data_IF_657741233159
#
_entry.id   IF_657741233159
#
_cell.length_a   1.000
_cell.length_b   1.000
_cell.length_c   1.000
_cell.angle_alpha   90.00
_cell.angle_beta   90.00
_cell.angle_gamma   90.00
#
_symmetry.space_group_name_H-M   'P 1'
#
loop_
_entity.id
_entity.type
_entity.pdbx_description
1 polymer ?
#
# COMPACT_ATOMS: atom_id res chain seq x y z
N UNK A 1 -27.99 -4.23 1.66
CA UNK A 1 -27.07 -3.05 1.91
C UNK A 1 -26.59 -2.18 0.72
N UNK A 2 -26.79 -1.15 0.94
CA UNK A 2 -26.53 -0.42 -0.58
C UNK A 2 -25.47 -0.24 -0.72
N UNK A 3 -25.12 -0.30 -1.77
CA UNK A 3 -22.90 -0.12 -2.60
C UNK A 3 -22.88 1.16 -2.86
N UNK A 4 -22.63 1.40 -2.41
CA UNK A 4 -21.67 3.00 -2.41
C UNK A 4 -21.61 3.57 -4.08
N UNK A 5 -20.80 4.37 -4.61
CA UNK A 5 -20.70 4.21 -6.03
C UNK A 5 -18.93 4.76 -5.80
N UNK A 6 -18.16 3.42 -5.54
CA UNK A 6 -17.10 3.79 -5.16
C UNK A 6 -16.02 4.45 -6.71
N UNK A 7 -16.15 4.12 -7.94
CA UNK A 7 -15.89 4.45 -8.20
C UNK A 7 -16.10 6.29 -9.01
N UNK A 8 -16.96 6.66 -8.66
CA UNK A 8 -17.20 7.87 -8.87
C UNK A 8 -16.73 8.60 -7.67
N UNK A 9 -16.83 8.19 -6.20
CA UNK A 9 -16.30 9.12 -5.30
C UNK A 9 -14.43 8.50 -5.61
N UNK A 10 -14.28 7.36 -5.83
CA UNK A 10 -12.57 7.99 -6.36
C UNK A 10 -12.58 8.90 -7.41
N UNK A 11 -13.52 9.23 -8.60
CA UNK A 11 -12.88 10.27 -9.42
C UNK A 11 -13.13 11.64 -8.92
N UNK A 12 -13.80 11.54 -7.69
CA UNK A 12 -14.02 12.89 -7.13
C UNK A 12 -13.05 13.60 -6.20
N UNK A 13 -12.36 12.29 -5.08
CA UNK A 13 -11.18 12.43 -4.63
C UNK A 13 -9.98 12.45 -4.90
N UNK A 14 -9.76 11.67 -6.19
CA UNK A 14 -7.91 11.60 -6.36
C UNK A 14 -7.49 12.83 -6.89
N UNK A 15 -7.90 14.04 -7.56
CA UNK A 15 -7.64 14.99 -8.20
C UNK A 15 -7.12 15.86 -6.99
N UNK A 16 -8.31 15.94 -5.74
CA UNK A 16 -8.07 16.87 -4.49
C UNK A 16 -6.61 15.94 -3.61
N UNK A 17 -6.67 15.27 -3.71
CA UNK A 17 -5.94 14.10 -2.67
C UNK A 17 -4.45 14.44 -3.46
N UNK A 18 -4.36 14.32 -4.76
CA UNK A 18 -3.19 14.39 -5.71
C UNK A 18 -2.37 15.77 -5.97
N UNK A 19 -3.31 16.76 -5.07
CA UNK A 19 -2.74 18.32 -5.20
C UNK A 19 -2.70 18.48 -4.25
N UNK A 20 -2.94 17.55 -3.32
CA UNK A 20 -2.30 17.53 -1.20
C UNK A 20 -1.06 16.99 -1.37
N UNK A 21 -1.10 16.22 -1.81
CA UNK A 21 0.48 15.26 -2.30
C UNK A 21 0.47 13.95 -1.76
N UNK A 22 -0.87 13.51 -1.64
CA UNK A 22 -1.03 12.30 -1.07
C UNK A 22 -1.75 11.21 -2.31
N UNK A 23 -1.57 10.32 -2.45
CA UNK A 23 -2.15 8.88 -3.34
C UNK A 23 -3.39 8.21 -2.94
N UNK A 24 -3.82 8.60 -3.77
CA UNK A 24 -5.02 7.81 -2.77
C UNK A 24 -4.88 5.66 -3.11
N UNK A 25 -4.43 5.39 -2.13
CA UNK A 25 -4.08 4.13 -1.97
C UNK A 25 -5.00 3.14 -2.80
N UNK A 26 -6.15 3.36 -1.50
CA UNK A 26 -7.64 2.09 -1.75
C UNK A 26 -8.78 3.03 -0.90
N UNK A 27 -9.82 2.52 -1.48
CA UNK A 27 -11.05 3.31 -0.96
C UNK A 27 -12.28 2.01 -1.20
N UNK A 28 -12.48 2.04 0.50
CA UNK A 28 -13.65 0.48 0.97
C UNK A 28 -14.95 1.26 1.19
N UNK A 29 -15.55 0.40 1.73
CA UNK A 29 -16.89 0.49 2.11
C UNK A 29 -17.24 -0.64 3.27
N UNK A 30 -17.33 -0.19 3.92
CA UNK A 30 -16.35 -1.22 5.60
C UNK A 30 -17.35 -0.65 6.56
N UNK A 31 -17.79 -1.21 7.77
CA UNK A 31 -18.15 -1.43 8.76
C UNK A 31 -19.26 -2.54 9.08
N UNK A 32 -20.04 -2.57 9.80
CA UNK A 32 -21.08 -3.72 10.74
C UNK A 32 -22.28 -3.70 9.43
N UNK A 33 -22.75 -1.75 9.47
CA UNK A 33 -23.58 -1.60 8.85
C UNK A 33 -23.38 -1.31 7.30
N UNK A 34 -22.23 -1.64 7.22
CA UNK A 34 -21.64 -0.60 5.32
C UNK A 34 -21.71 0.73 5.66
N UNK A 35 -21.62 1.66 6.36
CA UNK A 35 -21.48 2.69 6.52
C UNK A 35 -20.24 3.41 6.92
N UNK A 36 -19.28 3.14 6.69
CA UNK A 36 -17.99 3.61 6.66
C UNK A 36 -17.10 3.21 5.47
N UNK A 37 -17.10 4.64 5.28
CA UNK A 37 -16.48 4.81 4.07
C UNK A 37 -14.63 5.07 4.16
N UNK A 38 -13.94 3.99 4.42
CA UNK A 38 -12.48 4.17 4.77
C UNK A 38 -11.66 4.78 3.10
N UNK A 39 -11.06 5.69 2.98
CA UNK A 39 -10.02 6.16 2.44
C UNK A 39 -8.36 5.70 2.80
N UNK A 40 -7.68 5.18 2.28
CA UNK A 40 -6.55 4.71 2.47
C UNK A 40 -5.82 5.69 1.69
N UNK A 41 -4.69 6.33 2.57
CA UNK A 41 -3.50 7.54 1.37
C UNK A 41 -2.49 7.04 1.79
N UNK A 42 -1.70 7.53 0.97
CA UNK A 42 0.01 7.12 0.88
C UNK A 42 0.60 8.16 0.44
N UNK A 43 1.89 8.11 0.50
CA UNK A 43 2.94 9.20 0.59
C UNK A 43 4.39 9.11 0.45
N UNK A 44 4.96 9.81 0.42
CA UNK A 44 6.40 9.61 -0.40
C UNK A 44 7.72 9.29 1.19
N UNK A 45 6.63 10.38 1.88
CA UNK A 45 7.13 9.98 3.34
C UNK A 45 5.83 9.22 4.22
N UNK A 46 6.51 8.68 5.66
CA UNK A 46 5.48 8.11 6.31
C UNK A 46 4.11 8.75 6.49
N UNK A 47 2.78 8.41 7.09
CA UNK A 47 1.90 9.09 6.82
C UNK A 47 1.84 9.04 8.17
N UNK A 48 1.35 10.39 8.95
CA UNK A 48 1.01 10.78 10.65
C UNK A 48 -0.56 10.53 10.96
N UNK A 49 -1.03 11.22 11.90
CA UNK A 49 -2.89 11.25 12.08
C UNK A 49 -2.41 12.71 11.70
N UNK A 50 -1.64 13.73 11.45
CA UNK A 50 -2.00 14.86 11.14
C UNK A 50 -2.61 14.77 9.66
N UNK A 51 -1.47 14.19 8.97
CA UNK A 51 -2.24 13.65 7.27
C UNK A 51 -3.28 13.19 7.16
N UNK A 52 -4.04 12.35 7.97
CA UNK A 52 -4.94 11.54 8.22
C UNK A 52 -6.13 12.71 8.88
N UNK A 53 -6.13 13.84 9.29
CA UNK A 53 -7.23 14.56 9.62
C UNK A 53 -7.05 15.59 9.00
N UNK A 54 -6.13 16.09 8.32
CA UNK A 54 -6.18 16.78 7.16
C UNK A 54 -7.06 16.57 5.81
N UNK A 55 -6.68 15.42 4.95
CA UNK A 55 -7.53 14.53 4.36
C UNK A 55 -8.77 14.48 4.65
N UNK A 56 -9.57 14.00 6.36
CA UNK A 56 -10.74 13.70 6.39
C UNK A 56 -11.68 15.22 6.45
N UNK A 57 -10.53 16.42 6.73
CA UNK A 57 -10.98 18.13 6.67
C UNK A 57 -11.72 18.10 5.34
N UNK A 58 -10.94 17.92 4.46
CA UNK A 58 -11.34 18.19 2.89
C UNK A 58 -11.99 17.28 2.27
N UNK A 59 -11.82 15.85 2.36
CA UNK A 59 -12.86 14.86 1.80
C UNK A 59 -14.07 15.09 2.65
N UNK A 60 -14.66 15.09 3.49
CA UNK A 60 -15.68 15.07 3.78
C UNK A 60 -16.52 16.00 3.73
N UNK A 61 -16.41 17.47 3.35
CA UNK A 61 -17.14 18.69 2.50
C UNK A 61 -17.67 18.03 1.04
N UNK A 62 -16.53 17.94 0.17
CA UNK A 62 -16.68 17.29 -1.04
C UNK A 62 -17.64 16.09 -0.97
N UNK A 63 -17.71 15.07 -0.58
CA UNK A 63 -18.30 13.88 -0.54
C UNK A 63 -20.18 15.02 -0.23
N UNK A 64 -20.00 15.16 0.84
CA UNK A 64 -21.12 16.22 1.32
C UNK A 64 -21.94 16.73 0.32
N UNK A 65 -21.04 17.60 -0.23
CA UNK A 65 -21.28 18.43 -1.56
C UNK A 65 -22.39 17.62 -2.93
N UNK A 66 -21.09 16.68 -2.76
CA UNK A 66 -21.26 15.71 -4.31
C UNK A 66 -22.57 14.87 -3.94
N UNK A 67 -22.93 14.32 -3.00
CA UNK A 67 -24.41 13.43 -2.54
C UNK A 67 -24.41 12.51 -3.81
N UNK A 68 -22.81 12.14 -3.19
CA UNK A 68 -22.99 10.27 -3.82
C UNK A 68 -23.36 9.48 -2.96
N UNK A 69 -23.22 9.69 -1.67
CA UNK A 69 -23.39 8.76 -0.08
C UNK A 69 -25.40 9.39 0.73
N UNK A 70 -25.99 8.33 0.18
CA UNK A 70 -27.05 8.82 0.92
C UNK A 70 -27.04 8.39 2.45
N UNK A 71 -27.70 9.33 3.31
CA UNK A 71 -27.67 9.65 4.65
C UNK A 71 -26.32 9.38 5.50
N UNK A 72 -26.45 8.76 6.80
CA UNK A 72 -25.21 9.09 7.77
C UNK A 72 -23.88 8.45 6.87
N UNK A 73 -23.04 8.38 7.08
CA UNK A 73 -21.87 7.85 7.24
C UNK A 73 -20.68 8.06 7.90
N UNK A 74 -20.00 7.44 8.21
CA UNK A 74 -18.54 7.52 9.17
C UNK A 74 -17.39 7.62 7.89
N UNK A 75 -16.74 8.83 8.18
CA UNK A 75 -15.48 8.67 7.28
C UNK A 75 -13.97 8.66 8.09
N UNK A 76 -13.20 7.40 7.71
CA UNK A 76 -12.64 6.77 8.20
C UNK A 76 -11.38 7.18 7.24
N UNK A 77 -10.01 8.05 7.38
CA UNK A 77 -8.97 7.97 6.78
C UNK A 77 -7.79 7.28 7.70
N UNK A 78 -6.90 6.80 6.98
CA UNK A 78 -5.99 5.50 7.31
C UNK A 78 -4.81 5.81 6.17
N UNK A 79 -3.59 5.16 6.55
CA UNK A 79 -2.86 4.53 5.38
C UNK A 79 -2.37 3.08 5.64
N UNK A 80 -1.78 2.33 4.39
CA UNK A 80 -1.71 1.05 4.57
C UNK A 80 -0.90 0.68 5.47
N UNK A 81 -0.43 1.18 6.19
CA UNK A 81 0.15 0.74 7.33
C UNK A 81 1.94 0.50 7.22
N UNK A 82 2.86 -0.31 8.39
CA UNK A 82 3.98 -0.03 7.96
C UNK A 82 4.20 -1.44 6.90
N UNK A 83 3.59 -2.47 7.46
CA UNK A 83 4.26 -3.61 6.13
C UNK A 83 2.85 -3.14 4.93
N UNK A 84 2.85 -2.46 4.20
CA UNK A 84 2.47 -2.82 3.07
C UNK A 84 2.26 -3.74 1.73
N UNK A 85 1.33 -3.96 0.88
CA UNK A 85 1.51 -4.72 0.30
C UNK A 85 2.46 -4.24 -1.19
N UNK A 86 3.70 -4.47 -1.55
CA UNK A 86 3.96 -4.34 -2.80
C UNK A 86 3.36 -5.43 -4.00
N UNK A 87 2.53 -4.80 -4.52
CA UNK A 87 1.45 -5.01 -5.57
C UNK A 87 1.79 -5.29 -6.90
N UNK A 88 2.74 -4.60 -7.23
CA UNK A 88 3.18 -4.53 -8.80
C UNK A 88 5.01 -3.99 -9.14
N UNK A 89 5.55 -4.39 -10.44
CA UNK A 89 6.93 -3.65 -10.42
C UNK A 89 6.99 -2.05 -9.53
N UNK A 90 6.39 -1.34 -10.62
CA UNK A 90 6.11 0.41 -9.93
C UNK A 90 6.82 0.56 -8.17
N UNK A 91 5.71 -0.69 -7.82
CA UNK A 91 5.68 -0.47 -6.32
C UNK A 91 7.21 -0.69 -5.72
N UNK A 92 7.67 -1.82 -6.08
CA UNK A 92 9.30 -2.37 -5.71
C UNK A 92 10.06 -1.33 -6.18
N UNK A 93 10.26 -0.69 -7.64
CA UNK A 93 11.25 0.35 -8.08
C UNK A 93 10.99 1.71 -6.61
N UNK A 94 9.45 1.78 -6.27
CA UNK A 94 9.39 2.91 -5.44
C UNK A 94 10.13 2.85 -4.01
N UNK A 95 9.78 1.46 -3.81
CA UNK A 95 10.44 1.06 -2.21
C UNK A 95 11.89 0.58 -2.68
N UNK A 96 12.71 0.61 -3.58
CA UNK A 96 14.30 -0.01 -4.07
C UNK A 96 15.06 0.32 -2.85
N UNK A 97 15.56 -0.09 -2.04
CA UNK A 97 16.05 0.25 -0.84
C UNK A 97 15.99 -0.08 0.55
N UNK A 98 14.76 -0.01 0.59
CA UNK A 98 14.04 -0.52 1.71
C UNK A 98 14.39 -2.30 1.93
N UNK A 99 13.53 -2.56 3.13
CA UNK A 99 13.83 -3.79 3.87
C UNK A 99 12.40 -4.15 3.23
N UNK A 100 12.47 -5.41 3.07
CA UNK A 100 10.79 -5.89 2.30
C UNK A 100 11.03 -7.69 2.79
N UNK A 101 9.52 -8.19 2.28
CA UNK A 101 9.65 -10.02 3.22
C UNK A 101 8.62 -10.14 1.58
N UNK A 102 9.09 -10.82 1.31
CA UNK A 102 8.76 -11.67 -0.15
C UNK A 102 8.92 -13.46 -0.01
N UNK A 103 7.50 -13.45 -0.44
CA UNK A 103 7.59 -15.30 -0.69
C UNK A 103 7.88 -15.25 -1.80
N UNK A 104 8.15 -16.41 -2.24
CA UNK A 104 8.95 -16.60 -3.98
C UNK A 104 8.84 -17.94 -3.99
N UNK A 105 8.58 -18.59 -5.45
CA UNK A 105 8.65 -19.67 -5.50
C UNK A 105 10.59 -20.49 -5.82
N UNK A 106 10.76 -21.36 -5.52
CA UNK A 106 11.75 -21.94 -5.32
C UNK A 106 11.65 -23.53 -5.60
N UNK A 107 12.09 -23.93 -6.96
CA UNK A 107 11.68 -25.64 -7.61
C UNK A 107 10.04 -25.47 -6.90
N UNK A 108 10.02 -26.47 -6.24
CA UNK A 108 8.64 -26.80 -6.52
C UNK A 108 7.50 -26.24 -5.43
N UNK A 109 8.54 -25.81 -4.53
CA UNK A 109 8.30 -25.18 -3.11
C UNK A 109 8.19 -23.70 -2.90
N UNK A 110 7.31 -23.02 -2.00
CA UNK A 110 7.76 -21.83 -1.42
C UNK A 110 8.20 -21.22 -0.76
N UNK A 111 9.23 -20.67 -0.43
CA UNK A 111 10.17 -19.75 0.54
C UNK A 111 9.89 -18.38 1.08
N UNK A 112 10.13 -17.96 1.87
CA UNK A 112 10.31 -16.74 2.15
C UNK A 112 11.74 -16.23 2.75
N UNK A 113 11.54 -14.39 2.28
CA UNK A 113 13.48 -14.06 2.35
C UNK A 113 13.37 -12.47 2.64
N UNK A 114 13.55 -12.11 3.74
CA UNK A 114 13.55 -10.95 4.07
C UNK A 114 14.77 -10.07 4.12
N UNK A 115 15.05 -8.99 3.71
CA UNK A 115 15.99 -8.24 3.36
C UNK A 115 15.98 -7.46 2.78
N UNK A 116 17.22 -6.47 2.11
CA UNK A 116 16.87 -5.56 1.52
C UNK A 116 16.68 -5.36 0.18
N UNK A 117 15.69 -4.64 -0.46
CA UNK A 117 15.68 -5.29 -1.69
C UNK A 117 16.60 -4.08 -2.16
N UNK A 118 17.59 -4.66 -3.11
CA UNK A 118 18.73 -3.64 -3.85
C UNK A 118 18.91 -4.09 -5.07
N UNK A 119 17.88 -4.60 -6.31
CA UNK A 119 17.58 -4.21 -7.67
C UNK A 119 16.47 -4.59 -8.44
N UNK A 120 15.78 -3.41 -8.67
CA UNK A 120 14.30 -3.95 -9.39
C UNK A 120 14.77 -3.51 -10.97
N UNK A 121 14.44 -4.98 -11.78
CA UNK A 121 14.25 -4.11 -13.25
C UNK A 121 13.43 -5.33 -14.07
N UNK A 122 13.70 -5.18 -15.44
CA UNK A 122 12.48 -6.02 -16.37
C UNK A 122 12.40 -7.55 -15.77
N UNK A 123 13.29 -8.25 -15.30
CA UNK A 123 13.56 -9.89 -15.36
C UNK A 123 12.90 -9.77 -13.85
N UNK A 124 12.83 -9.22 -12.57
CA UNK A 124 12.69 -9.74 -11.33
C UNK A 124 13.94 -8.48 -10.27
N UNK A 125 13.69 -9.21 -9.43
CA UNK A 125 14.05 -8.37 -8.32
C UNK A 125 15.65 -9.28 -7.26
N UNK A 126 16.03 -8.57 -6.99
CA UNK A 126 17.05 -9.24 -6.22
C UNK A 126 17.36 -8.22 -4.61
N UNK A 127 17.28 -9.15 -3.84
CA UNK A 127 17.23 -8.83 -2.27
C UNK A 127 18.51 -9.48 -1.51
N UNK A 128 19.46 -8.66 -0.84
CA UNK A 128 20.26 -8.57 0.49
C UNK A 128 20.16 -9.13 1.97
N UNK A 129 20.20 -10.54 1.51
CA UNK A 129 19.37 -10.94 2.87
C UNK A 129 20.40 -11.43 3.69
N UNK A 130 20.56 -11.61 5.35
CA UNK A 130 21.40 -12.23 5.87
C UNK A 130 22.23 -13.28 5.44
N UNK A 131 23.37 -13.95 5.58
CA UNK A 131 24.01 -14.84 5.17
C UNK A 131 23.97 -15.40 6.38
N UNK A 132 24.67 -17.03 6.10
CA UNK A 132 24.64 -17.97 7.82
C UNK A 132 25.65 -17.75 8.70
N UNK A 133 25.35 -17.79 10.47
CA UNK A 133 26.04 -17.24 10.91
C UNK A 133 27.52 -17.46 11.17
N UNK A 134 27.98 -15.95 11.28
CA UNK A 134 29.42 -15.64 10.69
C UNK A 134 29.53 -15.79 9.39
N UNK A 135 28.49 -15.30 7.94
CA UNK A 135 29.22 -15.12 6.97
C UNK A 135 28.14 -13.61 6.26
N UNK A 136 28.69 -14.09 5.59
CA UNK A 136 28.75 -12.45 4.44
C UNK A 136 27.25 -12.70 4.14
N UNK A 137 26.51 -11.54 3.54
CA UNK A 137 25.32 -11.43 3.46
C UNK A 137 25.48 -11.94 2.12
N UNK A 138 23.99 -12.47 1.45
CA UNK A 138 23.84 -13.14 0.16
C UNK A 138 22.62 -12.17 -0.41
N UNK A 139 22.90 -12.27 -1.48
CA UNK A 139 21.61 -11.81 -2.79
C UNK A 139 21.01 -12.88 -3.46
N UNK A 140 19.73 -12.76 -2.98
CA UNK A 140 18.96 -13.58 -4.05
C UNK A 140 17.68 -12.66 -5.20
N UNK A 141 17.97 -13.66 -6.46
CA UNK A 141 17.32 -13.29 -7.28
C UNK A 141 16.21 -13.85 -7.53
N UNK A 142 15.25 -13.23 -8.03
CA UNK A 142 13.97 -14.03 -8.39
C UNK A 142 13.51 -12.89 -9.93
N UNK A 143 12.71 -14.09 -10.53
CA UNK A 143 11.72 -13.25 -11.83
C UNK A 143 10.39 -13.34 -10.98
N UNK A 144 10.24 -12.41 -12.20
CA UNK A 144 8.84 -11.72 -11.65
C UNK A 144 8.09 -12.90 -11.65
N UNK A 145 7.92 -13.42 -12.33
CA UNK A 145 7.46 -15.13 -12.50
C UNK A 145 7.34 -15.84 -11.17
N UNK A 146 8.12 -15.82 -10.76
CA UNK A 146 8.89 -16.58 -9.16
C UNK A 146 7.84 -15.58 -7.99
N UNK A 147 8.39 -14.38 -7.96
CA UNK A 147 7.46 -14.02 -6.81
C UNK A 147 5.81 -13.94 -6.87
N UNK A 148 5.85 -14.50 -5.39
CA UNK A 148 4.11 -15.04 -5.22
C UNK A 148 3.46 -13.71 -4.45
N UNK A 149 4.34 -12.99 -3.63
CA UNK A 149 3.49 -12.03 -2.75
C UNK A 149 4.99 -11.78 -1.68
N UNK A 150 4.81 -10.00 -1.54
CA UNK A 150 5.74 -8.92 -1.42
C UNK A 150 5.01 -8.18 -0.63
N UNK A 151 5.75 -7.41 0.77
CA UNK A 151 5.04 -6.36 1.70
C UNK A 151 6.61 -5.91 2.17
N UNK A 152 6.56 -4.31 1.85
CA UNK A 152 7.58 -3.38 3.22
C UNK A 152 7.49 -4.64 4.61
N UNK A 153 9.34 -5.10 4.94
CA UNK A 153 9.31 -5.26 6.53
C UNK A 153 9.58 -3.93 7.06
N UNK A 154 9.29 -4.33 8.57
CA UNK A 154 9.04 -3.09 9.64
C UNK A 154 10.67 -3.70 9.77
N UNK A 155 11.48 -2.06 9.95
CA UNK A 155 12.56 -2.72 10.27
C UNK A 155 12.72 -2.83 11.99
N UNK A 156 13.38 -3.50 12.38
CA UNK A 156 13.52 -3.49 14.15
C UNK A 156 14.95 -3.13 14.45
#
# INVERSE_FOLDING_TARGET
MPTWPISSIKELLEPTLNHMGYELYALDQSGHSGRTLRISIDHSEPITIEDCERVSRVAGPLLDRANLIDGPYDLEVSSPGAERPLRNRQEYERFNGKRVNVRYKSGDSETVVEGQLVAVDAAGIAIQAPGARGRAPVIIHMTWEDVVAGRLAVAI
#
